data_IF_271322643839
#
_entry.id   IF_271322643839
#
_cell.length_a   1.000
_cell.length_b   1.000
_cell.length_c   1.000
_cell.angle_alpha   90.00
_cell.angle_beta   90.00
_cell.angle_gamma   90.00
#
_symmetry.space_group_name_H-M   'P 1'
#
loop_
_entity.id
_entity.type
_entity.pdbx_description
1 polymer ?
#
# COMPACT_ATOMS: atom_id res chain seq x y z
N UNK A 1 -25.39 2.35 -15.15
CA UNK A 1 -24.02 1.57 -15.05
C UNK A 1 -23.99 2.18 -13.71
N UNK A 2 -23.28 1.15 -12.54
CA UNK A 2 -22.84 1.31 -11.25
C UNK A 2 -21.54 0.73 -11.10
N UNK A 3 -20.35 1.27 -10.74
CA UNK A 3 -19.09 1.01 -10.18
C UNK A 3 -19.19 0.52 -8.98
N UNK A 4 -18.94 -1.42 -8.75
CA UNK A 4 -18.83 -1.72 -7.46
C UNK A 4 -17.02 -1.54 -6.89
N UNK A 5 -16.71 -1.53 -7.40
CA UNK A 5 -14.76 -1.06 -7.19
C UNK A 5 -13.96 -0.58 -8.20
N UNK A 6 -13.63 0.43 -7.69
CA UNK A 6 -12.46 1.10 -8.82
C UNK A 6 -10.66 0.66 -7.77
N UNK A 7 -9.80 0.15 -8.32
CA UNK A 7 -8.59 0.46 -8.03
C UNK A 7 -7.48 0.89 -8.82
N UNK A 8 -6.99 1.68 -8.42
CA UNK A 8 -5.88 1.93 -9.49
C UNK A 8 -4.63 0.96 -9.07
N UNK A 9 -4.06 0.56 -10.24
CA UNK A 9 -3.17 -0.73 -10.07
C UNK A 9 -1.56 -0.20 -10.20
N UNK A 10 -1.29 0.82 -11.34
CA UNK A 10 -0.49 1.61 -11.32
C UNK A 10 -0.41 2.78 -11.78
N UNK A 11 0.82 3.28 -11.89
CA UNK A 11 0.79 5.22 -12.27
C UNK A 11 2.32 5.48 -12.99
N UNK A 12 2.28 6.10 -14.40
CA UNK A 12 3.27 5.69 -15.50
C UNK A 12 3.24 4.25 -15.09
N UNK A 13 5.10 4.11 -15.32
CA UNK A 13 5.48 2.75 -15.52
C UNK A 13 5.78 2.05 -13.77
N UNK A 14 4.93 2.81 -12.78
CA UNK A 14 5.39 2.17 -11.50
C UNK A 14 4.54 0.79 -11.11
N UNK A 15 4.09 -0.29 -11.19
CA UNK A 15 2.61 -1.03 -10.40
C UNK A 15 2.88 -0.42 -9.48
N UNK A 16 1.65 -1.08 -8.71
CA UNK A 16 1.36 -1.15 -6.91
C UNK A 16 2.30 -2.25 -6.60
N UNK A 17 3.08 -2.18 -6.02
CA UNK A 17 3.76 -3.06 -4.95
C UNK A 17 2.84 -4.28 -4.50
N UNK A 18 2.74 -5.91 -4.83
CA UNK A 18 1.95 -6.77 -4.40
C UNK A 18 2.11 -6.97 -2.82
N UNK A 19 3.24 -6.82 -1.97
CA UNK A 19 3.17 -6.52 -0.80
C UNK A 19 2.64 -5.60 0.07
N UNK A 20 2.56 -4.31 -0.85
CA UNK A 20 1.86 -3.34 0.26
C UNK A 20 0.44 -3.78 0.68
N UNK A 21 0.71 -3.85 2.17
CA UNK A 21 -0.41 -3.89 2.93
C UNK A 21 -1.05 -2.73 2.43
N UNK A 22 -2.59 -2.88 2.44
CA UNK A 22 -3.97 -1.89 2.18
C UNK A 22 -3.59 -0.58 3.44
N UNK A 23 -3.57 0.45 2.71
CA UNK A 23 -3.14 2.00 3.78
C UNK A 23 -1.83 2.14 3.82
N UNK A 24 -0.67 0.95 3.58
CA UNK A 24 0.60 1.04 3.43
C UNK A 24 0.90 2.16 2.52
N UNK A 25 2.31 2.66 2.94
CA UNK A 25 3.00 3.63 2.18
C UNK A 25 4.25 2.59 2.00
N UNK A 26 5.51 2.75 0.51
CA UNK A 26 6.91 2.41 0.09
C UNK A 26 7.46 3.78 0.13
N UNK A 27 8.98 3.78 0.66
CA UNK A 27 9.58 5.11 -0.06
C UNK A 27 9.85 4.49 -1.53
N UNK A 28 10.03 5.11 -2.71
CA UNK A 28 10.79 4.89 -3.94
C UNK A 28 12.05 5.03 -4.14
N UNK A 29 12.68 4.10 -4.81
CA UNK A 29 14.09 4.50 -4.91
C UNK A 29 14.74 5.60 -5.83
N UNK A 30 15.69 5.94 -6.13
CA UNK A 30 16.38 7.03 -6.44
C UNK A 30 16.15 6.86 -7.93
N UNK A 31 16.15 6.02 -8.88
CA UNK A 31 15.90 5.29 -10.45
C UNK A 31 14.07 5.91 -10.32
N UNK A 32 13.52 4.97 -9.95
CA UNK A 32 12.17 4.91 -9.54
C UNK A 32 11.45 6.80 -9.83
N UNK A 33 12.19 7.42 -9.02
CA UNK A 33 12.03 8.60 -8.62
C UNK A 33 12.94 9.42 -9.90
N UNK A 34 13.97 9.38 -10.28
CA UNK A 34 13.99 10.19 -11.68
C UNK A 34 13.34 9.54 -13.07
N UNK A 35 12.82 8.84 -13.20
CA UNK A 35 11.74 7.99 -14.41
C UNK A 35 10.54 9.01 -13.75
N UNK A 36 10.08 9.19 -12.79
CA UNK A 36 8.60 10.22 -12.67
C UNK A 36 9.05 11.43 -13.02
N UNK A 37 10.10 11.83 -12.77
CA UNK A 37 10.79 12.77 -12.88
C UNK A 37 10.99 13.66 -14.53
N UNK A 38 11.82 12.75 -14.80
CA UNK A 38 11.36 13.03 -16.27
C UNK A 38 10.53 12.55 -17.29
N UNK A 39 9.67 12.12 -16.71
CA UNK A 39 8.25 11.50 -16.90
C UNK A 39 7.42 12.77 -17.74
N UNK A 40 7.71 14.03 -16.55
CA UNK A 40 7.24 15.80 -16.59
C UNK A 40 8.46 16.61 -16.75
N UNK A 41 9.32 16.15 -17.80
CA UNK A 41 9.95 17.14 -18.11
C UNK A 41 11.17 17.45 -16.70
N UNK A 42 11.01 17.28 -15.80
CA UNK A 42 12.00 17.78 -14.63
C UNK A 42 13.32 17.26 -14.76
N UNK A 43 14.49 17.88 -14.27
CA UNK A 43 16.12 17.47 -14.33
C UNK A 43 15.75 16.38 -12.93
N UNK A 44 16.80 15.13 -13.24
CA UNK A 44 16.91 14.35 -12.40
C UNK A 44 17.61 14.75 -11.39
N UNK A 45 17.44 13.85 -10.00
CA UNK A 45 18.06 14.20 -8.58
C UNK A 45 19.21 13.45 -8.50
N UNK A 46 20.24 13.64 -7.88
CA UNK A 46 21.47 13.19 -7.49
C UNK A 46 21.99 12.66 -6.33
N UNK A 47 21.10 13.43 -5.21
CA UNK A 47 20.88 12.78 -3.58
C UNK A 47 19.49 12.39 -3.44
N UNK A 48 20.09 11.19 -2.90
CA UNK A 48 18.34 9.93 -2.04
C UNK A 48 18.65 10.21 -0.44
N UNK A 49 17.76 10.36 0.26
CA UNK A 49 17.69 10.42 1.77
C UNK A 49 17.09 8.78 1.71
N UNK A 50 16.39 8.11 1.22
CA UNK A 50 15.95 6.56 1.45
C UNK A 50 17.66 5.73 2.17
N UNK A 51 18.17 5.18 2.67
CA UNK A 51 18.95 4.15 3.30
C UNK A 51 18.95 2.83 1.99
N UNK A 52 20.34 3.01 0.88
CA UNK A 52 20.11 1.67 -0.19
C UNK A 52 19.84 0.39 0.72
N UNK A 53 20.39 0.46 1.91
CA UNK A 53 20.74 -1.06 2.72
C UNK A 53 19.38 -1.53 3.14
N UNK A 54 18.31 -1.09 3.35
CA UNK A 54 17.38 -2.01 4.37
C UNK A 54 15.66 -2.49 3.75
N UNK A 55 15.65 -2.23 2.19
CA UNK A 55 14.64 -2.68 1.83
C UNK A 55 14.51 -4.62 1.65
N UNK A 56 16.00 -5.06 2.32
CA UNK A 56 15.81 -6.35 2.15
C UNK A 56 14.66 -7.20 3.59
N UNK A 57 14.59 -6.59 4.31
CA UNK A 57 13.42 -7.03 5.17
C UNK A 57 12.39 -7.21 4.63
N UNK A 58 12.35 -8.68 4.37
CA UNK A 58 10.64 -8.95 4.14
C UNK A 58 10.12 -8.03 4.95
N UNK A 59 8.71 -7.23 3.99
CA UNK A 59 7.84 -7.12 4.91
C UNK A 59 6.79 -7.75 5.34
N UNK A 60 6.71 -8.04 7.25
CA UNK A 60 5.48 -9.40 7.17
C UNK A 60 4.29 -8.81 6.95
N UNK A 61 4.20 -9.17 5.34
CA UNK A 61 2.87 -8.20 5.08
C UNK A 61 1.84 -9.61 5.97
N UNK A 62 1.86 -10.53 6.33
CA UNK A 62 0.80 -11.15 7.04
C UNK A 62 0.26 -10.73 8.40
N UNK A 63 1.58 -10.60 8.99
CA UNK A 63 1.32 -9.79 10.32
C UNK A 63 0.39 -8.55 10.38
N UNK A 64 0.85 -7.51 9.21
CA UNK A 64 -0.14 -6.05 9.12
C UNK A 64 -1.56 -6.61 8.98
N UNK A 65 -1.45 -7.25 7.73
CA UNK A 65 -3.04 -7.99 7.15
C UNK A 65 -3.71 -8.38 8.40
N UNK A 66 -3.21 -8.78 8.87
CA UNK A 66 -4.07 -9.72 10.54
C UNK A 66 -4.56 -8.35 11.68
N UNK A 67 -3.33 -7.30 11.66
CA UNK A 67 -3.45 -6.36 12.62
C UNK A 67 -4.38 -5.08 11.50
N UNK A 68 -4.20 -4.95 10.90
CA UNK A 68 -5.43 -4.18 10.36
C UNK A 68 -6.55 -4.22 10.06
N UNK A 69 -6.86 -6.05 9.81
CA UNK A 69 -8.06 -6.53 10.06
C UNK A 69 -8.96 -6.90 11.39
N UNK A 70 -7.68 -7.13 12.38
CA UNK A 70 -8.86 -6.29 13.54
C UNK A 70 -8.89 -5.54 13.92
N UNK A 71 -7.60 -4.25 13.59
CA UNK A 71 -8.58 -2.73 13.91
C UNK A 71 -9.62 -2.41 12.79
N UNK A 72 -10.14 -2.82 12.05
CA UNK A 72 -11.44 -2.92 11.38
C UNK A 72 -12.59 -3.27 11.83
N UNK A 73 -12.43 -4.55 12.19
CA UNK A 73 -13.59 -4.55 13.05
C UNK A 73 -13.75 -4.36 14.90
N UNK A 74 -12.72 -4.02 15.49
CA UNK A 74 -12.64 -3.24 16.29
C UNK A 74 -13.74 -1.74 15.85
N UNK A 75 -13.24 -1.01 15.31
CA UNK A 75 -13.72 0.29 15.09
C UNK A 75 -15.47 0.23 14.43
N UNK A 76 -15.70 -1.28 13.47
CA UNK A 76 -16.65 -1.59 13.35
C UNK A 76 -17.91 -1.85 14.19
N UNK A 77 -17.47 -2.54 15.66
CA UNK A 77 -18.00 -3.18 16.07
C UNK A 77 -18.92 -2.94 17.20
N UNK A 78 -19.33 -1.17 17.18
CA UNK A 78 -20.77 -1.03 18.15
C UNK A 78 -22.20 -0.65 17.05
N UNK A 79 -21.74 -1.17 15.81
CA UNK A 79 -23.10 -1.03 14.94
C UNK A 79 -23.20 -2.73 14.15
N UNK A 80 -23.99 -3.53 15.25
CA UNK A 80 -24.92 -4.65 15.28
C UNK A 80 -24.58 -5.46 15.69
N UNK A 81 -25.37 -5.48 16.79
CA UNK A 81 -25.96 -7.19 17.44
C UNK A 81 -27.00 -8.32 16.09
N UNK A 82 -26.74 -9.61 16.68
CA UNK A 82 -27.34 -9.96 16.24
C UNK A 82 -27.03 -10.91 15.69
N UNK A 83 -27.34 -12.39 16.09
CA UNK A 83 -27.87 -13.95 16.24
C UNK A 83 -26.66 -15.25 15.64
N UNK A 84 -26.33 -15.62 16.33
CA UNK A 84 -25.72 -17.12 16.24
C UNK A 84 -27.01 -17.69 16.23
N UNK A 85 -26.95 -19.08 15.71
CA UNK A 85 -27.66 -19.92 15.75
C UNK A 85 -27.17 -20.95 14.49
N UNK A 86 -26.77 -22.00 15.75
CA UNK A 86 -26.65 -23.52 14.87
C UNK A 86 -26.54 -24.69 15.97
N UNK A 87 -27.58 -25.36 15.69
CA UNK A 87 -28.17 -25.87 16.42
C UNK A 87 -28.85 -26.99 15.61
#
# INVERSE_FOLDING_TARGET
MQVSRLIRVRYGDIPLPKGLPRGGWTELDLAQTNYLRELVELPPETSSKVAVEKDRRRMKANQIRRAVKRHSQVSGGRRSGGRNNNG
#
